data_IF_716949882455
#
_entry.id   IF_716949882455
#
_cell.length_a   1.000
_cell.length_b   1.000
_cell.length_c   1.000
_cell.angle_alpha   90.00
_cell.angle_beta   90.00
_cell.angle_gamma   90.00
#
_symmetry.space_group_name_H-M   'P 1'
#
loop_
_entity.id
_entity.type
_entity.pdbx_description
1 polymer ?
#
# COMPACT_ATOMS: atom_id res chain seq x y z
N UNK A 1 9.44 5.85 -0.14
CA UNK A 1 8.15 5.27 -1.04
C UNK A 1 7.98 4.09 -0.43
N UNK A 2 6.53 3.66 0.18
CA UNK A 2 5.92 2.52 0.31
C UNK A 2 4.75 2.11 -0.46
N UNK A 3 4.21 1.31 -1.66
CA UNK A 3 2.92 1.09 -2.03
C UNK A 3 2.72 -0.33 -2.17
N UNK A 4 1.34 -0.72 -1.85
CA UNK A 4 1.03 -1.73 -1.79
C UNK A 4 1.15 -2.12 -3.27
N UNK A 5 0.56 -3.97 -3.42
CA UNK A 5 0.52 -4.11 -5.03
C UNK A 5 -0.18 -3.82 -5.60
N UNK A 6 -1.60 -3.14 -5.08
CA UNK A 6 -2.77 -2.51 -5.76
C UNK A 6 -2.21 -0.85 -6.33
N UNK A 7 -1.52 -0.58 -5.45
CA UNK A 7 -1.22 0.83 -5.71
C UNK A 7 0.08 0.99 -6.80
N UNK A 8 1.40 0.06 -6.77
CA UNK A 8 1.84 -0.16 -8.03
C UNK A 8 1.24 -0.22 -8.73
N UNK A 9 0.61 -1.31 -9.20
CA UNK A 9 -0.40 -1.52 -10.29
C UNK A 9 -1.39 -0.17 -11.27
N UNK A 10 -1.57 0.72 -10.17
CA UNK A 10 -2.50 2.05 -10.20
C UNK A 10 -1.09 3.24 -11.24
N UNK A 11 -0.04 3.01 -10.12
CA UNK A 11 0.93 4.00 -10.21
C UNK A 11 1.19 3.97 -12.26
N UNK A 12 1.57 2.38 -12.52
CA UNK A 12 1.73 2.04 -14.06
C UNK A 12 0.95 2.11 -14.64
N UNK A 13 -0.36 2.11 -14.53
CA UNK A 13 -1.24 2.26 -15.44
C UNK A 13 -2.30 3.76 -15.72
N UNK A 14 -1.91 4.44 -14.85
CA UNK A 14 -2.75 6.18 -14.48
C UNK A 14 -1.92 6.56 -15.73
N UNK A 15 -3.59 7.52 -16.30
CA UNK A 15 -2.94 8.56 -16.89
C UNK A 15 -2.24 9.63 -16.73
N UNK A 16 -1.80 9.85 -15.31
CA UNK A 16 -1.34 10.89 -15.31
C UNK A 16 0.38 10.58 -14.50
N UNK A 17 0.59 9.26 -14.55
CA UNK A 17 1.53 8.56 -14.02
C UNK A 17 2.38 8.04 -15.44
N UNK A 18 2.80 6.67 -15.24
CA UNK A 18 3.68 5.90 -16.37
C UNK A 18 3.16 5.40 -18.04
N UNK A 19 1.55 5.50 -17.88
CA UNK A 19 1.08 4.93 -18.69
C UNK A 19 1.27 3.20 -19.80
N UNK A 20 1.90 2.69 -18.36
CA UNK A 20 2.21 1.41 -19.28
C UNK A 20 0.65 0.59 -19.26
N UNK A 21 0.37 -0.36 -20.33
CA UNK A 21 -0.30 -1.21 -20.56
C UNK A 21 -0.14 -2.11 -19.84
N UNK A 22 -1.82 -1.85 -19.21
CA UNK A 22 -2.31 -3.15 -17.96
C UNK A 22 -1.87 -4.30 -17.96
N UNK A 23 -1.16 -5.06 -19.16
CA UNK A 23 -0.62 -6.14 -18.93
C UNK A 23 0.74 -6.10 -18.56
N UNK A 24 1.57 -5.18 -19.01
CA UNK A 24 2.61 -4.68 -18.69
C UNK A 24 2.95 -4.89 -17.41
N UNK A 25 1.80 -3.85 -16.76
CA UNK A 25 1.57 -3.63 -15.22
C UNK A 25 1.42 -4.70 -14.64
N UNK A 26 0.54 -5.45 -14.60
CA UNK A 26 0.42 -6.66 -14.46
C UNK A 26 1.18 -7.75 -13.79
N UNK A 27 2.28 -8.02 -15.62
CA UNK A 27 3.23 -8.96 -15.58
C UNK A 27 4.04 -8.35 -14.23
N UNK A 28 4.09 -6.87 -13.89
CA UNK A 28 5.26 -6.31 -13.33
C UNK A 28 4.81 -7.13 -12.07
N UNK A 29 3.53 -6.31 -10.94
CA UNK A 29 3.12 -6.76 -10.15
C UNK A 29 3.09 -8.50 -9.83
N UNK A 30 3.06 -9.46 -10.82
CA UNK A 30 2.94 -10.54 -10.43
C UNK A 30 4.33 -11.52 -10.29
N UNK A 31 5.18 -10.73 -11.03
CA UNK A 31 6.49 -11.15 -10.70
C UNK A 31 7.67 -10.50 -9.89
N UNK A 32 7.28 -9.23 -9.13
CA UNK A 32 7.31 -8.50 -7.96
C UNK A 32 7.73 -9.48 -6.54
N UNK A 33 8.94 -9.88 -6.11
CA UNK A 33 9.18 -10.26 -4.62
C UNK A 33 9.05 -9.46 -3.98
N UNK A 34 8.43 -8.92 -2.96
CA UNK A 34 8.64 -7.88 -1.98
C UNK A 34 8.04 -8.19 -0.71
N UNK A 35 8.49 -7.16 0.27
CA UNK A 35 7.61 -7.57 1.52
C UNK A 35 6.76 -6.33 1.66
N UNK A 36 5.46 -7.07 1.34
CA UNK A 36 4.37 -6.28 1.09
C UNK A 36 4.04 -5.66 2.39
N UNK A 37 4.11 -6.60 3.39
CA UNK A 37 3.75 -6.57 4.86
C UNK A 37 4.84 -5.40 5.51
N UNK A 38 6.10 -5.38 4.93
CA UNK A 38 6.87 -4.38 5.46
C UNK A 38 6.45 -2.78 5.06
N UNK A 39 6.39 -3.16 3.95
CA UNK A 39 5.63 -1.66 3.19
C UNK A 39 4.03 -1.31 3.62
N UNK A 40 3.36 -2.47 4.18
CA UNK A 40 2.26 -1.41 5.21
C UNK A 40 2.45 -0.94 6.14
N UNK A 41 3.45 -1.51 6.80
CA UNK A 41 4.06 -1.23 8.55
C UNK A 41 4.50 -0.20 8.73
N UNK A 42 5.49 0.57 7.27
CA UNK A 42 6.41 1.94 6.80
C UNK A 42 5.46 2.83 7.07
N UNK A 43 4.32 2.76 5.94
CA UNK A 43 2.93 3.67 5.88
C UNK A 43 2.06 4.00 7.25
N UNK A 44 2.24 3.26 7.95
CA UNK A 44 0.94 2.58 9.67
C UNK A 44 1.98 3.73 10.18
N UNK A 45 3.32 3.61 10.50
CA UNK A 45 4.23 4.25 11.01
C UNK A 45 4.38 6.03 10.65
N UNK A 46 4.45 6.30 9.16
CA UNK A 46 4.43 7.40 9.11
C UNK A 46 2.84 7.94 8.87
N UNK A 47 1.73 7.23 9.17
CA UNK A 47 0.86 8.19 9.69
C UNK A 47 0.29 8.39 10.66
N UNK A 48 0.83 7.29 11.65
CA UNK A 48 0.65 7.32 13.63
C UNK A 48 2.28 8.65 13.62
N UNK A 49 3.03 8.36 13.37
CA UNK A 49 4.11 9.98 13.48
C UNK A 49 3.82 10.77 13.09
N UNK A 50 3.58 10.95 12.22
CA UNK A 50 3.31 12.63 10.99
C UNK A 50 2.00 12.87 11.17
N UNK A 51 1.31 12.11 11.37
CA UNK A 51 -0.45 12.37 11.27
C UNK A 51 -1.38 12.33 12.31
N UNK A 52 -0.34 11.56 13.43
CA UNK A 52 -0.93 11.72 14.67
C UNK A 52 -2.55 10.50 14.92
N UNK A 53 -2.45 9.78 13.57
CA UNK A 53 -3.94 8.76 13.36
C UNK A 53 -3.88 8.06 14.40
N UNK A 54 -4.92 6.99 14.76
CA UNK A 54 -5.00 6.11 15.72
C UNK A 54 -4.99 4.61 14.95
N UNK A 55 -4.50 4.04 15.61
CA UNK A 55 -4.74 2.68 14.71
C UNK A 55 -5.69 2.09 13.94
N UNK A 56 -7.51 2.70 14.37
CA UNK A 56 -8.33 2.17 13.50
C UNK A 56 -8.40 3.10 12.16
N UNK A 57 -7.98 4.56 12.54
CA UNK A 57 -7.85 5.06 11.07
C UNK A 57 -6.91 4.44 10.21
N UNK A 58 -5.55 4.46 10.94
CA UNK A 58 -4.47 3.58 9.97
C UNK A 58 -4.97 2.45 9.07
N UNK A 59 -5.82 1.76 9.91
CA UNK A 59 -6.38 0.51 9.11
C UNK A 59 -6.78 0.79 8.00
N UNK A 60 -7.99 1.75 8.42
CA UNK A 60 -8.58 2.07 7.61
C UNK A 60 -8.10 2.62 6.59
N UNK A 61 -7.66 3.90 6.42
CA UNK A 61 -6.45 3.85 5.26
C UNK A 61 -5.54 3.50 4.52
N UNK A 62 -5.03 2.09 5.16
CA UNK A 62 -4.30 1.38 4.45
C UNK A 62 -4.99 0.44 3.45
N UNK A 63 -6.21 -0.27 4.11
CA UNK A 63 -7.27 -1.20 3.53
C UNK A 63 -8.30 -0.25 2.10
N UNK A 64 -9.00 1.07 2.44
CA UNK A 64 -8.83 1.86 1.47
C UNK A 64 -9.17 1.80 0.16
N UNK A 65 -10.36 1.92 -0.48
CA UNK A 65 -10.23 2.01 -2.01
C UNK A 65 -9.82 3.23 -2.35
N UNK A 66 -9.86 4.54 -1.70
CA UNK A 66 -9.27 5.63 -1.93
C UNK A 66 -8.13 5.58 -1.55
N UNK A 67 -7.47 5.36 -0.40
CA UNK A 67 -6.38 5.13 0.33
C UNK A 67 -4.95 4.12 -0.22
N UNK A 68 -4.36 3.34 0.63
CA UNK A 68 -3.00 2.84 0.05
C UNK A 68 -3.98 1.16 -0.58
N UNK A 69 -4.88 0.79 -0.44
CA UNK A 69 -5.07 -0.46 -1.40
C UNK A 69 -4.45 -1.34 -0.76
N UNK A 70 -3.69 -1.89 0.59
CA UNK A 70 -3.37 -3.07 0.97
C UNK A 70 -4.48 -3.79 1.10
N UNK A 71 -3.72 -5.21 1.52
CA UNK A 71 -4.99 -6.06 2.13
C UNK A 71 -4.87 -6.06 3.40
N UNK A 72 -6.66 -6.53 3.71
CA UNK A 72 -6.70 -6.54 5.44
C UNK A 72 -5.55 -7.25 6.05
N UNK A 73 -4.90 -9.09 5.48
CA UNK A 73 -3.88 -9.13 6.11
C UNK A 73 -2.34 -8.62 6.12
N UNK A 74 -2.21 -7.60 5.18
CA UNK A 74 -1.00 -6.54 5.50
C UNK A 74 -1.39 -5.35 6.07
N UNK A 75 -2.65 -4.84 5.97
CA UNK A 75 -2.98 -3.87 6.92
C UNK A 75 -3.26 -4.34 8.24
N UNK A 76 -3.66 -5.36 8.91
CA UNK A 76 -3.62 -6.09 10.24
C UNK A 76 -2.19 -6.23 11.00
N UNK A 77 -1.46 -6.78 9.73
CA UNK A 77 0.46 -6.93 10.00
C UNK A 77 1.05 -5.66 10.36
N UNK A 78 0.08 -4.47 9.44
CA UNK A 78 1.15 -3.41 9.78
C UNK A 78 0.66 -2.71 11.37
N UNK A 79 -0.81 -2.84 12.14
CA UNK A 79 -1.26 -2.33 13.07
C UNK A 79 -0.67 -3.25 14.70
N UNK A 80 -0.61 -4.74 14.13
CA UNK A 80 0.06 -4.90 15.07
C UNK A 80 1.50 -5.51 15.56
N UNK A 81 2.21 -4.61 14.49
CA UNK A 81 3.93 -3.91 14.61
C UNK A 81 3.43 -2.95 14.78
N UNK A 82 2.73 -2.03 15.18
CA UNK A 82 3.04 -0.32 15.19
C UNK A 82 3.48 -0.75 17.23
N UNK A 83 4.53 0.04 17.03
CA UNK A 83 4.89 0.43 18.37
C UNK A 83 5.40 1.71 18.58
#
# INVERSE_FOLDING_TARGET
MSMSKAGIYNQLTSEHGEKFPAEAAQYAVDNIVFDWKGNALKKAQIYAEKMSMSDSAIYQQLTSEYGEKFTPEEAQYAIDNLK
#
